data_IF_936724030058
#
_entry.id   IF_936724030058
#
_cell.length_a   1.000
_cell.length_b   1.000
_cell.length_c   1.000
_cell.angle_alpha   90.00
_cell.angle_beta   90.00
_cell.angle_gamma   90.00
#
_symmetry.space_group_name_H-M   'P 1'
#
loop_
_entity.id
_entity.type
_entity.pdbx_description
1 polymer ?
#
# COMPACT_ATOMS: atom_id res chain seq x y z
N UNK A 1 2.49 -31.69 0.95
CA UNK A 1 2.54 -31.53 1.91
C UNK A 1 1.05 -31.46 2.53
N UNK A 2 0.26 -32.35 3.49
CA UNK A 2 -1.34 -31.93 4.13
C UNK A 2 -1.22 -31.69 5.41
N UNK A 3 -1.76 -30.99 5.59
CA UNK A 3 -1.83 -30.01 7.11
C UNK A 3 -3.17 -30.87 7.27
N UNK A 4 -3.01 -31.35 8.99
CA UNK A 4 -3.98 -32.29 9.59
C UNK A 4 -4.65 -31.50 10.74
N UNK A 5 -3.89 -30.35 11.22
CA UNK A 5 -4.58 -29.69 12.51
C UNK A 5 -3.74 -27.71 12.29
N UNK A 6 -4.23 -26.67 12.96
CA UNK A 6 -3.59 -25.66 12.71
C UNK A 6 -3.72 -25.00 14.25
N UNK A 7 -3.12 -24.97 15.18
CA UNK A 7 -3.62 -24.55 16.30
C UNK A 7 -2.64 -22.73 16.09
N UNK A 8 -3.54 -21.61 15.95
CA UNK A 8 -2.84 -20.42 15.65
C UNK A 8 -2.76 -19.67 17.33
N UNK A 9 -1.75 -19.04 17.46
CA UNK A 9 -1.03 -18.39 18.51
C UNK A 9 -0.87 -17.03 18.56
N UNK A 10 -2.00 -16.29 18.89
CA UNK A 10 -2.49 -14.90 18.87
C UNK A 10 -1.81 -14.25 19.55
N UNK A 11 -1.33 -12.83 19.33
CA UNK A 11 -0.91 -11.87 20.27
C UNK A 11 0.45 -11.25 20.55
N UNK A 12 1.47 -11.98 19.77
CA UNK A 12 2.96 -11.46 19.37
C UNK A 12 2.81 -10.31 18.84
N UNK A 13 2.00 -9.91 17.72
CA UNK A 13 1.91 -8.77 17.00
C UNK A 13 0.55 -7.98 17.65
N UNK A 14 0.21 -7.95 18.77
CA UNK A 14 -0.49 -6.68 19.14
C UNK A 14 -0.17 -5.86 19.66
N UNK A 15 -0.34 -4.74 19.34
CA UNK A 15 0.21 -3.40 19.39
C UNK A 15 -0.38 -2.58 20.48
N UNK A 16 -1.78 -2.66 20.92
CA UNK A 16 -3.39 -2.15 21.28
C UNK A 16 -2.96 -1.13 20.56
N UNK A 17 -3.49 -1.02 19.35
CA UNK A 17 -4.03 0.27 18.52
C UNK A 17 -5.48 1.05 18.86
N UNK A 18 -6.31 0.12 19.22
CA UNK A 18 -7.67 0.60 19.40
C UNK A 18 -7.55 1.04 20.42
N UNK A 19 -6.91 0.84 21.83
CA UNK A 19 -6.93 1.26 23.09
C UNK A 19 -6.07 2.67 22.80
N UNK A 20 -4.92 2.34 22.02
CA UNK A 20 -4.32 4.47 21.82
C UNK A 20 -5.16 5.20 20.82
N UNK A 21 -6.00 4.54 19.87
CA UNK A 21 -6.93 4.98 19.29
C UNK A 21 -7.61 6.23 20.24
N UNK A 22 -8.03 5.43 21.17
CA UNK A 22 -8.96 6.36 22.07
C UNK A 22 -8.35 7.50 22.37
N UNK A 23 -7.04 7.60 22.37
CA UNK A 23 -6.39 8.66 23.47
C UNK A 23 -5.71 9.57 22.11
N UNK A 24 -5.74 9.17 21.25
CA UNK A 24 -4.82 10.41 20.16
C UNK A 24 -5.88 10.79 19.02
N UNK A 25 -5.29 11.99 18.49
CA UNK A 25 -5.87 12.71 17.44
C UNK A 25 -5.85 12.18 15.84
N UNK A 26 -7.08 12.10 14.98
CA UNK A 26 -7.89 11.40 14.03
C UNK A 26 -6.23 11.20 12.76
N UNK A 27 -5.43 12.50 12.93
CA UNK A 27 -4.02 12.58 12.10
C UNK A 27 -3.25 11.45 12.59
N UNK A 28 -3.33 11.27 14.13
CA UNK A 28 -2.11 10.27 14.84
C UNK A 28 -2.60 9.11 14.35
N UNK A 29 -4.01 8.59 14.57
CA UNK A 29 -4.34 7.33 14.42
C UNK A 29 -4.11 6.80 12.97
N UNK A 30 -4.53 7.79 12.16
CA UNK A 30 -3.54 7.12 10.78
C UNK A 30 -2.22 6.67 10.46
N UNK A 31 -1.36 7.13 11.11
CA UNK A 31 -0.07 6.57 11.22
C UNK A 31 -0.06 5.02 12.14
N UNK A 32 -1.18 4.66 13.15
CA UNK A 32 -1.50 3.80 13.27
C UNK A 32 -1.72 2.34 12.70
N UNK A 33 -3.06 2.69 12.11
CA UNK A 33 -4.03 1.78 11.33
C UNK A 33 -3.13 1.94 10.09
N UNK A 34 -1.95 2.80 9.50
CA UNK A 34 -1.18 2.24 8.43
C UNK A 34 -0.44 0.89 8.67
N UNK A 35 0.20 0.71 9.94
CA UNK A 35 0.72 -0.43 10.36
C UNK A 35 0.02 -1.86 10.72
N UNK A 36 -1.25 -1.89 10.65
CA UNK A 36 -2.03 -2.88 10.53
C UNK A 36 -1.44 -4.16 9.66
N UNK A 37 -1.76 -3.55 8.43
CA UNK A 37 -1.27 -4.50 7.54
C UNK A 37 0.02 -3.97 6.99
N UNK A 38 1.51 -4.26 7.52
CA UNK A 38 2.66 -3.88 7.11
C UNK A 38 2.77 -3.69 4.93
N UNK A 39 2.67 -4.95 4.63
CA UNK A 39 2.82 -4.93 3.11
C UNK A 39 1.50 -3.73 2.35
N UNK A 40 0.19 -3.43 2.87
CA UNK A 40 -0.49 -2.74 2.44
C UNK A 40 -0.86 -1.42 3.14
N UNK A 41 -0.21 -0.80 3.67
CA UNK A 41 -0.57 0.46 4.18
C UNK A 41 -1.52 1.54 3.46
N UNK A 42 -1.80 1.52 2.67
CA UNK A 42 -2.60 2.31 2.17
C UNK A 42 -4.11 1.62 2.18
N UNK A 43 -3.99 0.41 1.66
CA UNK A 43 -5.46 0.06 1.92
C UNK A 43 -5.82 0.20 3.80
N UNK A 44 -5.27 -0.13 4.51
CA UNK A 44 -5.34 0.39 5.64
C UNK A 44 -5.79 1.87 5.87
N UNK A 45 -5.13 2.90 5.80
CA UNK A 45 -5.48 4.43 5.69
C UNK A 45 -7.01 4.77 5.20
N UNK A 46 -7.13 4.58 3.73
CA UNK A 46 -8.50 4.62 3.44
C UNK A 46 -9.54 4.56 4.06
N UNK A 47 -9.77 3.41 4.42
CA UNK A 47 -11.49 2.55 5.01
C UNK A 47 -11.42 3.82 6.63
N UNK A 48 -10.25 4.48 7.41
CA UNK A 48 -9.95 5.14 8.02
C UNK A 48 -10.25 6.53 7.80
N UNK A 49 -9.68 6.63 6.88
CA UNK A 49 -9.99 8.27 6.71
C UNK A 49 -11.20 8.97 5.93
N UNK A 50 -11.78 7.91 4.98
CA UNK A 50 -12.90 7.63 4.53
C UNK A 50 -14.28 7.96 5.15
N UNK A 51 -14.69 7.00 6.68
CA UNK A 51 -15.11 6.84 7.68
C UNK A 51 -15.01 8.29 8.13
N UNK A 52 -13.77 8.65 8.60
CA UNK A 52 -13.43 10.21 9.31
C UNK A 52 -14.15 11.44 8.27
N UNK A 53 -13.84 11.38 6.98
CA UNK A 53 -14.72 12.08 6.11
C UNK A 53 -16.26 12.07 6.04
N UNK A 54 -15.91 10.51 5.81
CA UNK A 54 -18.32 10.72 6.11
C UNK A 54 -18.51 11.15 7.17
N UNK A 55 -17.95 11.16 8.78
CA UNK A 55 -18.51 11.69 9.85
C UNK A 55 -18.33 12.82 10.08
N UNK A 56 -17.41 13.63 9.41
CA UNK A 56 -17.58 15.11 9.91
C UNK A 56 -17.70 15.91 8.82
N UNK A 57 -18.65 15.37 7.77
CA UNK A 57 -19.37 15.97 6.41
C UNK A 57 -18.06 16.87 5.56
N UNK A 58 -16.65 16.16 5.39
CA UNK A 58 -15.82 16.70 4.60
C UNK A 58 -15.55 15.85 3.30
N UNK A 59 -15.28 16.36 2.02
CA UNK A 59 -15.67 15.99 1.14
C UNK A 59 -14.09 15.94 0.42
N UNK A 60 -13.11 14.86 -0.05
CA UNK A 60 -11.70 15.39 -0.55
C UNK A 60 -11.93 15.49 -2.28
N UNK A 61 -11.15 16.50 -2.25
CA UNK A 61 -11.27 16.78 -3.69
C UNK A 61 -10.76 15.95 -4.93
N UNK A 62 -12.08 15.66 -5.72
CA UNK A 62 -11.55 14.54 -7.07
C UNK A 62 -10.21 14.18 -7.55
N UNK A 63 -9.21 15.21 -7.34
CA UNK A 63 -7.81 15.10 -7.73
C UNK A 63 -7.49 14.21 -6.89
N UNK A 64 -7.53 14.65 -5.13
CA UNK A 64 -7.00 13.57 -4.26
C UNK A 64 -7.63 12.73 -4.41
N UNK A 65 -8.46 12.29 -4.78
CA UNK A 65 -9.73 10.52 -4.53
C UNK A 65 -9.03 9.74 -5.99
N UNK A 66 -8.67 10.61 -7.17
CA UNK A 66 -7.85 9.55 -8.14
C UNK A 66 -6.61 8.73 -7.48
N UNK A 67 -5.97 10.21 -6.88
CA UNK A 67 -4.25 9.71 -6.76
C UNK A 67 -4.40 8.43 -5.73
N UNK A 68 -5.30 9.12 -4.66
CA UNK A 68 -5.31 7.77 -3.51
C UNK A 68 -5.71 6.29 -4.59
N UNK A 69 -6.60 6.45 -4.72
CA UNK A 69 -7.07 5.42 -5.88
C UNK A 69 -5.91 4.71 -6.28
N UNK A 70 -5.22 5.41 -7.19
CA UNK A 70 -4.34 4.40 -8.17
C UNK A 70 -2.85 3.94 -6.85
N UNK A 71 -2.53 4.96 -5.91
CA UNK A 71 -1.39 4.40 -4.92
C UNK A 71 -1.84 3.81 -4.34
N UNK A 72 -3.23 3.23 -3.95
CA UNK A 72 -3.80 1.82 -3.55
C UNK A 72 -3.86 0.55 -4.37
N UNK A 73 -4.45 1.10 -5.43
CA UNK A 73 -3.95 -0.16 -6.44
C UNK A 73 -2.37 -0.25 -6.76
N UNK A 74 -1.78 0.39 -7.23
CA UNK A 74 0.00 -0.12 -7.23
C UNK A 74 0.24 -0.91 -5.54
N UNK A 75 -0.20 -0.14 -4.56
CA UNK A 75 -0.10 -0.80 -3.07
C UNK A 75 -0.63 -2.45 -3.19
N UNK A 76 -1.49 -2.73 -3.84
CA UNK A 76 -2.19 -3.98 -3.46
C UNK A 76 -1.17 -4.78 -4.35
N UNK A 77 -1.07 -4.62 -5.50
CA UNK A 77 0.22 -5.10 -6.46
C UNK A 77 1.38 -5.78 -5.80
N UNK A 78 1.94 -4.30 -5.05
CA UNK A 78 3.23 -4.83 -4.48
C UNK A 78 2.87 -5.50 -3.27
N UNK A 79 1.67 -5.85 -2.69
CA UNK A 79 1.60 -6.94 -1.65
C UNK A 79 1.18 -8.09 -1.97
N UNK A 80 0.53 -8.19 -3.33
CA UNK A 80 0.67 -9.49 -4.02
C UNK A 80 1.65 -10.09 -4.23
N UNK A 81 2.70 -9.43 -4.47
CA UNK A 81 3.84 -9.55 -5.02
C UNK A 81 4.59 -10.57 -3.50
N UNK A 82 4.33 -9.78 -2.64
CA UNK A 82 4.99 -10.17 -1.45
C UNK A 82 4.31 -11.42 -0.74
N UNK A 83 2.58 -12.17 -1.26
CA UNK A 83 2.14 -12.80 -1.06
C UNK A 83 2.41 -14.08 -1.67
N UNK A 84 2.93 -14.21 -3.32
CA UNK A 84 3.02 -15.00 -3.79
C UNK A 84 4.66 -15.46 -3.56
N UNK A 85 5.15 -14.46 -3.87
CA UNK A 85 6.94 -15.11 -3.31
C UNK A 85 7.14 -15.58 -1.89
N UNK A 86 6.66 -15.63 -0.65
CA UNK A 86 6.31 -16.27 0.44
C UNK A 86 5.55 -17.07 0.43
N UNK A 87 4.66 -17.49 -0.45
CA UNK A 87 3.68 -18.78 -0.53
C UNK A 87 4.49 -19.73 -1.69
N UNK A 88 5.00 -19.17 -2.35
CA UNK A 88 5.89 -19.87 -3.11
C UNK A 88 6.99 -20.89 -1.71
N UNK A 89 7.55 -19.47 -0.94
CA UNK A 89 8.74 -20.44 -0.42
C UNK A 89 8.26 -21.12 0.69
N UNK A 90 6.84 -21.05 1.05
CA UNK A 90 6.37 -21.74 2.30
C UNK A 90 6.38 -23.46 1.81
N UNK A 91 5.88 -23.39 0.43
CA UNK A 91 5.54 -24.79 -0.39
C UNK A 91 7.06 -25.21 -0.85
N UNK A 92 8.20 -24.73 -0.64
CA UNK A 92 9.45 -25.29 -0.53
C UNK A 92 10.16 -24.68 -2.31
N UNK A 93 9.08 -23.69 -2.70
CA UNK A 93 10.11 -23.01 -3.93
C UNK A 93 10.78 -21.89 -3.92
N UNK A 94 12.29 -21.84 -3.84
CA UNK A 94 12.87 -20.69 -2.98
C UNK A 94 12.99 -19.08 -3.95
N UNK A 95 13.44 -19.83 -5.39
CA UNK A 95 13.66 -18.50 -6.73
C UNK A 95 12.05 -17.81 -6.74
N UNK A 96 10.65 -18.06 -6.64
CA UNK A 96 9.96 -16.89 -6.91
C UNK A 96 9.67 -16.04 -6.01
N UNK A 97 10.14 -15.56 -4.75
CA UNK A 97 10.02 -14.88 -4.01
C UNK A 97 11.45 -13.70 -4.51
N UNK A 98 12.55 -14.19 -5.07
CA UNK A 98 13.65 -13.23 -5.71
C UNK A 98 12.73 -12.12 -6.67
N UNK A 99 12.23 -13.03 -7.83
CA UNK A 99 11.51 -12.60 -8.71
C UNK A 99 10.77 -11.72 -8.13
N UNK A 100 10.13 -11.94 -7.44
CA UNK A 100 8.57 -10.98 -6.73
C UNK A 100 9.05 -9.97 -6.10
N UNK A 101 10.43 -9.74 -5.32
CA UNK A 101 11.14 -8.95 -4.45
C UNK A 101 11.45 -8.06 -5.64
N UNK A 102 11.99 -8.42 -6.66
CA UNK A 102 13.03 -7.44 -8.24
C UNK A 102 11.33 -6.53 -8.43
N UNK A 103 10.10 -7.61 -8.87
CA UNK A 103 9.20 -6.61 -9.61
C UNK A 103 8.84 -6.08 -8.91
N UNK A 104 8.44 -6.09 -7.31
CA UNK A 104 7.81 -5.15 -6.34
C UNK A 104 8.43 -4.06 -6.41
N UNK A 105 9.74 -3.84 -6.35
CA UNK A 105 10.80 -2.60 -6.71
C UNK A 105 10.33 -1.66 -7.25
N UNK A 106 9.71 -1.86 -8.56
CA UNK A 106 9.73 -1.06 -9.69
C UNK A 106 8.45 -0.41 -8.73
N UNK A 107 7.26 -1.05 -8.10
CA UNK A 107 6.26 -0.50 -8.00
C UNK A 107 6.69 0.39 -7.00
N UNK A 108 7.29 -0.08 -5.99
CA UNK A 108 7.76 1.37 -4.74
C UNK A 108 8.67 1.88 -5.23
N UNK A 109 9.18 2.50 -6.42
CA UNK A 109 9.78 3.60 -6.81
C UNK A 109 8.68 4.60 -7.36
N UNK A 110 7.79 3.87 -8.25
CA UNK A 110 6.80 4.75 -8.27
C UNK A 110 5.68 5.57 -6.69
N UNK A 111 5.91 4.41 -6.29
CA UNK A 111 4.89 5.35 -5.18
C UNK A 111 6.26 5.98 -3.87
N UNK A 112 7.15 5.68 -4.26
CA UNK A 112 8.34 6.56 -3.81
C UNK A 112 8.26 8.13 -4.26
N UNK A 113 8.14 8.22 -5.71
CA UNK A 113 8.31 9.40 -6.23
C UNK A 113 6.80 10.27 -5.86
N UNK A 114 5.86 9.65 -5.70
CA UNK A 114 4.54 10.59 -5.00
C UNK A 114 4.66 11.16 -3.87
N UNK A 115 4.99 9.76 -2.70
CA UNK A 115 4.62 9.82 -2.02
C UNK A 115 5.95 9.96 -0.54
N UNK A 116 7.42 9.72 -0.99
CA UNK A 116 8.41 10.28 -0.57
C UNK A 116 8.71 9.29 0.20
N UNK A 117 8.02 7.73 0.49
CA UNK A 117 7.80 6.79 1.40
C UNK A 117 7.96 5.48 0.92
N UNK A 118 8.64 4.42 0.76
CA UNK A 118 8.82 3.29 0.36
C UNK A 118 7.47 2.07 0.53
N UNK A 119 7.14 2.30 2.25
CA UNK A 119 7.09 1.50 2.76
C UNK A 119 5.95 1.52 3.76
N UNK A 120 6.10 2.61 4.46
CA UNK A 120 4.85 3.66 5.31
C UNK A 120 4.44 4.89 5.16
N UNK A 121 4.17 5.07 3.51
CA UNK A 121 4.23 6.52 3.28
C UNK A 121 3.66 7.60 4.08
N UNK A 122 2.26 7.14 4.88
CA UNK A 122 1.49 7.69 5.60
C UNK A 122 1.09 9.07 4.62
N UNK A 123 0.78 8.69 3.94
CA UNK A 123 0.24 10.15 2.44
C UNK A 123 -0.85 10.68 2.60
N UNK A 124 -2.29 9.59 2.63
CA UNK A 124 -3.72 9.86 2.56
C UNK A 124 -3.37 11.17 4.01
N UNK A 125 -4.54 12.14 3.85
CA UNK A 125 -4.73 12.78 4.77
C UNK A 125 -6.35 13.12 4.91
N UNK A 126 -7.25 13.52 5.63
CA UNK A 126 -8.85 13.69 6.25
C UNK A 126 -9.14 15.45 5.13
N UNK A 127 -9.98 14.78 4.61
CA UNK A 127 -9.90 16.27 3.55
C UNK A 127 -8.76 15.60 2.22
N UNK A 128 -8.12 14.58 1.76
CA UNK A 128 -7.07 14.91 0.35
C UNK A 128 -5.77 13.95 0.79
N UNK A 129 -4.70 14.23 0.33
CA UNK A 129 -3.83 13.98 0.53
C UNK A 129 -2.31 14.94 1.24
N UNK A 130 -1.40 14.48 1.37
CA UNK A 130 -0.39 15.32 2.06
C UNK A 130 -0.29 16.11 1.43
N UNK A 131 -0.16 17.21 1.96
CA UNK A 131 0.42 18.72 0.86
C UNK A 131 1.53 19.33 -0.18
N UNK A 132 2.14 19.56 -0.90
CA UNK A 132 3.30 19.88 -1.60
C UNK A 132 3.93 20.90 -0.40
N UNK A 133 5.21 20.50 -0.48
CA UNK A 133 6.04 20.71 0.30
C UNK A 133 6.19 22.03 0.25
N UNK A 134 5.92 22.62 1.84
CA UNK A 134 6.11 23.86 2.24
C UNK A 134 4.33 24.85 2.10
N UNK A 135 3.69 24.07 1.42
CA UNK A 135 2.65 24.41 1.09
C UNK A 135 1.45 25.17 2.47
N UNK A 136 1.63 24.36 3.51
CA UNK A 136 0.94 24.62 4.46
C UNK A 136 -0.20 23.44 4.60
N UNK A 137 -1.33 23.74 5.03
CA UNK A 137 -2.27 22.41 5.39
C UNK A 137 -3.20 22.12 4.31
N UNK A 138 -3.22 21.05 4.05
CA UNK A 138 -3.93 20.87 2.82
C UNK A 138 -5.39 21.20 1.83
N UNK A 139 -5.47 21.81 1.31
CA UNK A 139 -6.96 22.38 0.54
C UNK A 139 -6.19 22.20 -0.98
N UNK A 140 -7.62 22.60 -1.83
CA UNK A 140 -7.63 22.06 -3.11
C UNK A 140 -7.06 22.59 -3.66
N UNK A 141 -6.11 23.93 -3.00
CA UNK A 141 -4.84 24.50 -3.77
C UNK A 141 -3.41 23.93 -4.16
N UNK A 142 -3.29 23.44 -3.16
CA UNK A 142 -1.75 22.79 -2.53
C UNK A 142 -1.79 21.40 -2.33
N UNK A 143 -2.59 20.67 -3.23
CA UNK A 143 -2.45 19.07 -3.57
C UNK A 143 -1.16 19.14 -3.65
N UNK A 144 -0.59 17.96 -3.41
CA UNK A 144 0.90 17.04 -4.14
C UNK A 144 0.11 16.69 -5.50
N UNK A 145 0.62 16.90 -6.24
CA UNK A 145 0.11 16.01 -7.41
C UNK A 145 1.46 15.36 -8.50
N UNK A 146 0.76 14.43 -9.18
CA UNK A 146 1.90 13.38 -9.77
C UNK A 146 3.04 13.87 -10.42
N UNK A 147 4.33 13.28 -10.60
CA UNK A 147 5.69 13.77 -11.23
C UNK A 147 5.29 13.79 -12.11
N UNK A 148 5.97 14.69 -12.90
CA UNK A 148 5.99 14.56 -14.67
C UNK A 148 6.33 13.12 -14.89
N UNK A 149 5.72 12.92 -16.16
CA UNK A 149 6.25 11.51 -17.07
C UNK A 149 5.58 10.42 -15.86
N UNK A 150 5.13 10.48 -14.71
CA UNK A 150 4.37 9.56 -13.79
C UNK A 150 3.15 8.60 -14.60
N UNK A 151 2.71 8.79 -15.38
CA UNK A 151 1.93 8.38 -15.95
C UNK A 151 2.29 7.09 -17.36
N UNK A 152 3.48 7.54 -17.53
CA UNK A 152 4.25 6.99 -18.59
C UNK A 152 5.23 5.96 -18.15
N UNK A 153 5.33 5.92 -16.90
CA UNK A 153 6.51 5.31 -15.84
C UNK A 153 5.61 4.13 -15.15
N UNK A 154 4.22 4.62 -14.85
CA UNK A 154 3.29 3.71 -14.25
C UNK A 154 3.25 2.45 -15.31
N UNK A 155 2.73 2.93 -16.82
CA UNK A 155 2.79 2.05 -17.65
C UNK A 155 3.45 0.99 -18.10
N UNK A 156 5.17 1.55 -18.38
CA UNK A 156 5.94 0.71 -18.39
C UNK A 156 6.29 -0.18 -17.36
N UNK A 157 5.66 0.33 -15.97
CA UNK A 157 6.39 -0.56 -14.79
C UNK A 157 4.93 -1.22 -14.91
N UNK A 158 3.88 -1.34 -15.44
CA UNK A 158 2.53 -2.52 -15.20
C UNK A 158 2.75 -3.47 -16.60
N UNK A 159 3.75 -3.27 -17.39
CA UNK A 159 4.20 -3.71 -18.65
C UNK A 159 4.68 -5.15 -17.76
N UNK A 160 6.19 -4.40 -17.39
CA UNK A 160 6.99 -5.17 -16.62
C UNK A 160 6.44 -6.14 -15.61
N UNK A 161 5.31 -6.26 -14.77
CA UNK A 161 4.75 -6.46 -13.69
C UNK A 161 4.27 -7.87 -14.69
N UNK A 162 3.20 -7.47 -15.74
CA UNK A 162 2.67 -8.43 -16.58
C UNK A 162 3.73 -9.70 -17.22
N UNK A 163 4.51 -8.75 -17.48
CA UNK A 163 5.73 -10.13 -17.86
C UNK A 163 6.22 -10.82 -16.52
N UNK A 164 6.32 -10.11 -15.46
CA UNK A 164 6.62 -11.23 -14.24
C UNK A 164 5.98 -12.06 -13.73
N UNK A 165 4.42 -11.44 -13.92
CA UNK A 165 3.40 -12.31 -13.60
C UNK A 165 3.50 -13.75 -14.63
N UNK A 166 3.48 -13.96 -15.83
CA UNK A 166 3.72 -14.98 -16.78
C UNK A 166 5.19 -15.18 -16.58
N UNK A 167 5.97 -15.01 -16.25
CA UNK A 167 7.53 -15.81 -15.69
C UNK A 167 7.16 -16.68 -14.33
N UNK A 168 6.77 -15.61 -13.56
CA UNK A 168 5.87 -16.83 -11.82
C UNK A 168 4.94 -17.93 -12.11
N UNK A 169 4.34 -17.66 -13.07
CA UNK A 169 3.53 -18.78 -14.25
C UNK A 169 3.76 -19.92 -14.41
N UNK A 170 4.60 -19.87 -15.19
CA UNK A 170 5.12 -21.08 -15.84
C UNK A 170 6.74 -21.48 -14.91
N UNK A 171 7.12 -20.76 -14.01
CA UNK A 171 7.75 -21.12 -12.73
C UNK A 171 7.15 -22.31 -11.88
N UNK A 172 5.86 -21.91 -11.28
CA UNK A 172 4.66 -22.73 -10.64
C UNK A 172 4.10 -23.74 -11.36
N UNK A 173 3.66 -23.42 -12.53
CA UNK A 173 3.14 -24.38 -13.19
C UNK A 173 3.91 -25.51 -14.41
N UNK A 174 5.13 -25.30 -13.92
CA UNK A 174 5.89 -25.97 -15.21
C UNK A 174 6.16 -27.39 -14.70
N UNK A 175 5.11 -28.11 -15.17
CA UNK A 175 5.19 -29.94 -16.02
C UNK A 175 4.34 -30.91 -14.97
#
# INVERSE_FOLDING_TARGET
EKISSVEPVLGYMHRGYEKLAEVRTYPQITTLVNRIDWVSGFANEIPFIAATEKLMEIEAPERAKHIRLILTEMARIASHFVFNGAYALEIGALTPIFLAMEDRERVLDLIESVTGGRFHPNFNRIGGIKPAAGSGPTTKKNIQDLPAGFYQDTRDAMEKVLEAVARMKNQVGGN
#
